data_IF_275630635675
#
_entry.id   IF_275630635675
#
_cell.length_a   1.000
_cell.length_b   1.000
_cell.length_c   1.000
_cell.angle_alpha   90.00
_cell.angle_beta   90.00
_cell.angle_gamma   90.00
#
_symmetry.space_group_name_H-M   'P 1'
#
loop_
_entity.id
_entity.type
_entity.pdbx_description
1 polymer ?
#
# COMPACT_ATOMS: atom_id res chain seq x y z
N UNK A 1 0.60 0.55 9.66
CA UNK A 1 0.07 1.70 10.41
C UNK A 1 0.80 3.07 10.03
N UNK A 2 1.76 3.39 9.84
CA UNK A 2 2.40 4.35 9.47
C UNK A 2 1.95 5.37 7.80
N UNK A 3 1.92 4.36 7.30
CA UNK A 3 1.67 4.37 5.69
C UNK A 3 -0.03 5.33 6.05
N UNK A 4 -0.42 4.66 6.77
CA UNK A 4 -2.38 4.51 6.36
C UNK A 4 -2.26 5.79 7.47
N UNK A 5 -1.55 6.21 8.06
CA UNK A 5 -1.24 8.09 8.78
C UNK A 5 -0.55 8.93 8.17
N UNK A 6 -0.31 8.84 7.27
CA UNK A 6 0.30 9.59 6.14
C UNK A 6 -0.38 9.91 4.99
N UNK A 7 -1.25 8.65 4.58
CA UNK A 7 -2.34 8.73 3.53
C UNK A 7 -3.61 9.42 4.26
N UNK A 8 -3.78 9.22 5.13
CA UNK A 8 -4.62 9.97 5.95
C UNK A 8 -4.74 11.58 6.19
N UNK A 9 -3.39 12.28 6.24
CA UNK A 9 -2.47 13.38 6.43
C UNK A 9 -2.47 13.74 4.83
N UNK A 10 -2.24 13.08 4.23
CA UNK A 10 -2.40 13.54 2.80
C UNK A 10 -4.05 13.99 2.27
N UNK A 11 -4.79 13.48 2.62
CA UNK A 11 -6.47 13.40 2.36
C UNK A 11 -6.84 14.77 3.46
N UNK A 12 -6.20 14.98 4.31
CA UNK A 12 -6.87 15.84 5.17
C UNK A 12 -6.50 17.21 4.70
N UNK A 13 -4.99 17.16 3.55
CA UNK A 13 -4.57 18.26 2.93
C UNK A 13 -5.20 18.67 1.95
N UNK A 14 -6.08 17.75 1.05
CA UNK A 14 -6.94 17.79 0.11
C UNK A 14 -8.01 18.00 0.36
N UNK A 15 -8.33 18.54 1.75
CA UNK A 15 -9.99 19.28 2.79
C UNK A 15 -10.52 17.68 2.61
N UNK A 16 -10.27 17.09 2.65
CA UNK A 16 -11.53 15.75 3.05
C UNK A 16 -11.00 15.71 4.87
N UNK A 17 -12.34 15.47 5.85
CA UNK A 17 -11.67 15.37 6.90
C UNK A 17 -11.25 14.38 7.71
N UNK A 18 -11.02 13.96 8.57
CA UNK A 18 -10.40 13.30 8.97
C UNK A 18 -10.78 11.92 9.49
N UNK A 19 -12.53 12.05 9.70
CA UNK A 19 -12.92 10.60 9.82
C UNK A 19 -13.53 9.84 8.27
N UNK A 20 -13.70 10.85 7.29
CA UNK A 20 -13.94 10.67 6.09
C UNK A 20 -12.53 9.97 4.96
N UNK A 21 -11.55 10.58 5.22
CA UNK A 21 -10.60 9.71 5.52
C UNK A 21 -10.16 8.34 5.78
N UNK A 22 -10.32 8.65 7.22
CA UNK A 22 -9.99 7.38 8.11
C UNK A 22 -10.93 6.00 7.27
N UNK A 23 -12.47 6.69 7.13
CA UNK A 23 -13.11 5.49 6.39
C UNK A 23 -12.70 4.84 5.21
N UNK A 24 -11.95 5.56 4.37
CA UNK A 24 -11.26 5.06 3.16
C UNK A 24 -10.29 3.83 3.22
N UNK A 25 -9.60 3.76 4.55
CA UNK A 25 -8.75 2.51 4.56
C UNK A 25 -8.95 1.44 5.77
N UNK A 26 -8.91 0.77 4.87
CA UNK A 26 -9.12 -1.09 5.36
C UNK A 26 -7.88 -1.99 5.71
N UNK A 27 -7.76 -2.52 6.63
CA UNK A 27 -6.66 -3.24 7.18
C UNK A 27 -6.81 -4.59 7.45
N UNK A 28 -5.81 -5.39 7.17
CA UNK A 28 -5.90 -6.90 7.40
C UNK A 28 -4.59 -7.70 7.66
N UNK A 29 -4.92 -8.19 9.64
CA UNK A 29 -3.56 -8.88 9.87
C UNK A 29 -3.71 -10.00 9.57
N UNK A 30 -2.85 -10.33 10.70
CA UNK A 30 -2.93 -12.40 10.60
C UNK A 30 -4.30 -12.82 11.27
N UNK A 31 -5.20 -11.98 11.94
CA UNK A 31 -6.44 -12.40 12.59
C UNK A 31 -7.54 -12.40 11.65
N UNK A 32 -7.44 -11.46 10.54
CA UNK A 32 -8.50 -11.25 9.29
C UNK A 32 -8.63 -9.35 9.14
N UNK A 33 -9.36 -9.47 8.70
CA UNK A 33 -10.18 -8.09 8.66
C UNK A 33 -10.05 -6.75 9.90
N UNK A 34 -9.43 -6.25 10.00
CA UNK A 34 -9.67 -5.13 11.24
C UNK A 34 -11.37 -4.71 11.55
N UNK A 35 -12.00 -4.92 11.98
CA UNK A 35 -13.43 -4.10 12.63
C UNK A 35 -13.83 -4.20 13.99
N UNK A 36 -14.95 -2.91 13.61
CA UNK A 36 -15.39 -3.10 14.99
C UNK A 36 -15.81 -3.99 15.88
N UNK A 37 -14.97 -4.17 17.26
CA UNK A 37 -15.56 -4.97 18.53
C UNK A 37 -14.62 -6.16 18.17
N UNK A 38 -13.99 -6.64 16.93
CA UNK A 38 -13.08 -7.35 17.21
C UNK A 38 -11.87 -7.74 18.03
N UNK A 39 -12.12 -9.06 18.52
CA UNK A 39 -11.01 -9.41 19.73
C UNK A 39 -9.62 -9.14 19.29
N UNK A 40 -8.80 -8.72 20.39
CA UNK A 40 -7.15 -8.10 20.10
C UNK A 40 -6.94 -6.90 19.15
N UNK A 41 -7.35 -6.04 19.12
CA UNK A 41 -6.86 -4.72 18.40
C UNK A 41 -5.90 -4.23 19.24
N UNK A 42 -5.05 -3.52 19.08
CA UNK A 42 -3.84 -2.90 19.65
C UNK A 42 -4.95 -0.92 19.65
N UNK A 43 -4.78 -0.12 20.30
CA UNK A 43 -5.19 1.14 20.25
C UNK A 43 -5.26 2.05 18.55
N UNK A 44 -4.04 1.75 18.28
CA UNK A 44 -3.36 1.96 16.80
C UNK A 44 -4.55 1.43 15.76
N UNK A 45 -4.80 0.17 15.80
CA UNK A 45 -5.60 -0.62 14.98
C UNK A 45 -7.16 -0.30 15.11
N UNK A 46 -7.73 0.28 16.30
CA UNK A 46 -8.62 0.28 16.45
C UNK A 46 -9.41 1.46 15.94
N UNK A 47 -8.33 3.10 15.31
CA UNK A 47 -9.04 3.60 14.74
C UNK A 47 -9.06 3.97 13.23
N UNK A 48 -8.52 2.34 12.69
CA UNK A 48 -9.24 1.85 11.47
C UNK A 48 -10.29 0.83 11.96
N UNK A 49 -10.69 0.39 12.69
CA UNK A 49 -11.49 -0.60 12.99
C UNK A 49 -12.97 -0.14 12.69
N UNK A 50 -13.83 -0.53 11.18
CA UNK A 50 -15.03 0.46 11.07
C UNK A 50 -16.38 -1.06 11.12
N UNK A 51 -17.44 -0.40 11.15
CA UNK A 51 -18.42 -1.27 11.28
C UNK A 51 -18.57 -2.73 9.79
N UNK A 52 -18.19 -3.32 9.98
CA UNK A 52 -18.61 -4.47 9.31
C UNK A 52 -17.66 -6.34 10.24
N UNK A 53 -18.73 -7.01 9.07
CA UNK A 53 -18.72 -8.28 9.30
C UNK A 53 -17.28 -9.26 9.66
N UNK A 54 -16.66 -9.58 10.55
CA UNK A 54 -15.30 -10.42 10.44
C UNK A 54 -15.48 -11.42 9.15
N UNK A 55 -14.09 -11.28 8.39
CA UNK A 55 -13.73 -11.72 7.55
C UNK A 55 -11.96 -12.08 7.57
N UNK A 56 -11.80 -13.08 6.98
CA UNK A 56 -10.86 -13.79 7.37
C UNK A 56 -9.70 -13.98 5.72
N UNK A 57 -10.62 -14.20 5.08
CA UNK A 57 -9.57 -15.07 3.16
C UNK A 57 -9.58 -13.83 2.58
N UNK A 58 -8.65 -13.05 1.83
CA UNK A 58 -7.99 -11.60 1.35
C UNK A 58 -9.03 -12.04 0.30
N UNK A 59 -8.92 -12.67 -0.36
CA UNK A 59 -9.92 -12.86 -1.36
C UNK A 59 -11.08 -12.31 -1.87
N UNK A 60 -11.95 -12.98 -0.53
CA UNK A 60 -13.35 -12.12 -0.21
C UNK A 60 -12.96 -10.64 0.63
N UNK A 61 -12.51 -10.65 0.82
CA UNK A 61 -11.67 -9.34 1.65
C UNK A 61 -11.89 -8.06 0.34
N UNK A 62 -10.60 -8.42 -0.56
CA UNK A 62 -11.05 -7.56 -1.64
C UNK A 62 -12.01 -7.49 -2.34
N UNK A 63 -13.06 -8.79 -3.02
CA UNK A 63 -14.13 -8.95 -3.41
C UNK A 63 -15.56 -7.68 -2.60
N UNK A 64 -15.02 -8.03 -1.73
CA UNK A 64 -16.10 -7.11 -0.77
C UNK A 64 -15.98 -5.90 -0.29
N UNK A 65 -14.60 -5.18 -0.08
CA UNK A 65 -14.43 -3.85 0.34
C UNK A 65 -13.87 -3.36 -1.00
N UNK A 66 -13.63 -3.85 -2.16
CA UNK A 66 -13.33 -3.79 -3.76
C UNK A 66 -12.44 -2.75 -3.85
N UNK A 67 -11.22 -2.70 -3.41
CA UNK A 67 -10.05 -1.28 -3.03
C UNK A 67 -9.62 -0.93 -4.28
N UNK A 68 -9.75 0.40 -4.38
CA UNK A 68 -8.05 1.02 -5.71
C UNK A 68 -7.28 0.70 -5.82
N UNK A 69 -7.01 0.40 -4.08
CA UNK A 69 -5.06 0.15 -4.15
C UNK A 69 -5.20 -1.38 -3.09
N UNK A 70 -3.82 -1.64 -3.09
CA UNK A 70 -3.78 -3.10 -2.57
C UNK A 70 -2.28 -2.51 -2.25
N UNK A 71 -2.08 -2.20 -0.91
CA UNK A 71 -0.33 -2.71 -0.61
C UNK A 71 -0.68 -3.73 0.49
N UNK A 72 0.54 -4.21 0.07
CA UNK A 72 1.50 -5.48 0.93
C UNK A 72 2.40 -5.15 1.38
N UNK A 73 2.72 -5.17 3.38
CA UNK A 73 3.55 -5.11 3.79
C UNK A 73 3.62 -6.17 5.32
N UNK A 74 3.20 -7.50 4.44
CA UNK A 74 3.19 -8.38 5.68
C UNK A 74 3.97 -9.32 5.62
N UNK A 75 5.26 -9.38 5.00
CA UNK A 75 5.70 -10.39 4.91
C UNK A 75 5.49 -11.83 4.03
N UNK A 76 4.36 -11.70 3.85
CA UNK A 76 3.78 -13.06 2.89
C UNK A 76 3.92 -13.10 1.36
N UNK A 77 5.09 -13.86 1.08
CA UNK A 77 5.04 -14.33 -0.50
C UNK A 77 3.99 -14.87 -0.77
N UNK A 78 3.92 -14.29 -2.03
CA UNK A 78 2.34 -14.94 -3.26
C UNK A 78 1.04 -14.61 -2.60
N UNK A 79 0.79 -13.84 -1.26
CA UNK A 79 -0.48 -13.15 -0.65
C UNK A 79 -1.54 -12.56 -2.23
N UNK A 80 -0.71 -12.06 -2.69
CA UNK A 80 -1.64 -11.21 -4.08
C UNK A 80 -1.88 -12.45 -5.23
N UNK A 81 -2.59 -13.29 -4.82
CA UNK A 81 -3.27 -14.37 -6.22
C UNK A 81 -3.37 -13.79 -7.46
N UNK A 82 -3.30 -14.92 -8.51
CA UNK A 82 -3.99 -14.56 -9.85
C UNK A 82 -5.59 -14.25 -9.67
N UNK A 83 -5.96 -14.30 -8.46
CA UNK A 83 -7.61 -14.49 -8.58
C UNK A 83 -7.68 -12.77 -8.04
N UNK A 84 -6.71 -12.88 -6.96
CA UNK A 84 -6.99 -11.34 -6.32
C UNK A 84 -6.52 -10.25 -7.25
N UNK A 85 -5.61 -10.22 -7.81
CA UNK A 85 -4.92 -9.46 -8.96
C UNK A 85 -6.10 -8.98 -10.03
N UNK A 86 -6.49 -10.22 -10.27
CA UNK A 86 -7.72 -10.27 -11.82
C UNK A 86 -8.87 -9.71 -11.22
N UNK A 87 -9.02 -9.89 -9.62
CA UNK A 87 -9.90 -9.09 -9.22
C UNK A 87 -10.16 -7.51 -9.31
N UNK A 88 -9.13 -7.51 -8.56
CA UNK A 88 -8.33 -5.58 -8.98
C UNK A 88 -8.42 -5.07 -9.76
N UNK A 89 -7.82 -5.90 -11.22
CA UNK A 89 -8.23 -5.57 -12.35
C UNK A 89 -9.39 -5.29 -12.75
N UNK A 90 -10.52 -5.87 -12.51
CA UNK A 90 -12.12 -6.05 -13.01
C UNK A 90 -12.46 -5.08 -12.29
N UNK A 91 -12.11 -4.91 -10.91
CA UNK A 91 -13.46 -3.28 -10.19
C UNK A 91 -11.92 -2.01 -10.90
N UNK A 92 -11.51 -2.58 -10.97
CA UNK A 92 -10.57 -0.99 -11.45
C UNK A 92 -9.95 -0.65 -12.84
N UNK A 93 -9.56 0.42 -13.66
CA UNK A 93 -9.76 0.44 -14.60
C UNK A 93 -7.96 0.59 -14.79
N UNK A 94 -7.36 1.20 -13.48
CA UNK A 94 -5.90 1.07 -13.02
C UNK A 94 -5.77 0.84 -11.93
N UNK A 95 -5.60 -0.57 -11.84
CA UNK A 95 -5.16 -1.09 -10.30
C UNK A 95 -4.22 -0.81 -9.50
N UNK A 96 -3.96 -0.22 -8.14
CA UNK A 96 -2.70 0.09 -7.72
C UNK A 96 -2.27 -1.10 -6.78
N UNK A 97 -1.24 -1.56 -6.72
CA UNK A 97 -0.83 -2.84 -6.42
C UNK A 97 0.86 -2.82 -5.67
N UNK A 98 0.87 -2.05 -4.57
CA UNK A 98 2.10 -2.40 -3.70
C UNK A 98 2.47 -4.02 -3.37
N UNK A 99 3.38 -4.08 -3.72
CA UNK A 99 4.17 -5.39 -3.17
C UNK A 99 5.22 -5.32 -2.58
N UNK A 100 5.41 -4.78 -1.48
CA UNK A 100 6.33 -3.71 -0.23
C UNK A 100 7.14 -4.78 0.48
N UNK A 101 6.73 -6.10 0.79
CA UNK A 101 7.96 -7.01 1.45
C UNK A 101 8.88 -6.93 0.62
N UNK A 102 9.56 -7.00 1.98
CA UNK A 102 10.89 -7.42 1.96
C UNK A 102 11.69 -9.08 2.30
N UNK A 103 12.70 -9.71 1.92
CA UNK A 103 12.81 -9.40 0.87
C UNK A 103 12.04 -9.87 -0.45
N UNK A 104 12.18 -9.92 -1.65
CA UNK A 104 11.70 -10.58 -2.92
C UNK A 104 10.90 -12.00 -2.98
N UNK A 105 11.43 -12.71 -2.13
CA UNK A 105 11.04 -13.83 -2.00
C UNK A 105 9.98 -14.23 -0.79
N UNK A 106 9.43 -12.86 -0.28
CA UNK A 106 8.38 -12.47 0.84
C UNK A 106 7.64 -11.26 -0.01
N UNK A 107 7.98 -11.10 -1.29
CA UNK A 107 6.59 -10.23 -2.18
C UNK A 107 5.72 -10.96 -2.81
N UNK A 108 4.24 -10.15 -2.06
CA UNK A 108 3.14 -10.04 -2.24
C UNK A 108 2.78 -10.93 -3.69
N UNK A 109 2.90 -10.43 -5.00
CA UNK A 109 3.62 -10.82 -5.92
C UNK A 109 4.59 -10.30 -6.55
N UNK A 110 4.90 -11.01 -8.17
CA UNK A 110 6.06 -10.47 -8.64
C UNK A 110 5.45 -9.18 -10.01
N UNK A 111 6.64 -8.34 -10.31
CA UNK A 111 5.79 -6.89 -11.33
C UNK A 111 5.24 -8.29 -12.79
N UNK A 112 6.26 -9.09 -13.04
CA UNK A 112 5.48 -10.46 -14.45
C UNK A 112 4.08 -10.46 -14.16
N UNK A 113 3.97 -11.14 -12.37
CA UNK A 113 2.71 -11.69 -12.17
C UNK A 113 1.41 -10.58 -12.36
N UNK A 114 1.90 -9.50 -11.59
CA UNK A 114 0.87 -8.36 -11.62
C UNK A 114 0.69 -7.60 -13.09
N UNK A 115 1.26 -7.33 -13.82
CA UNK A 115 1.04 -6.87 -15.09
C UNK A 115 0.42 -7.96 -15.88
N UNK A 116 0.93 -9.59 -15.52
CA UNK A 116 0.00 -10.44 -16.67
C UNK A 116 -1.08 -10.61 -15.82
N UNK A 117 -1.57 -10.86 -15.04
CA UNK A 117 -3.15 -10.69 -14.48
C UNK A 117 -3.50 -9.47 -14.28
N UNK A 118 -3.34 -8.70 -14.59
CA UNK A 118 -4.01 -7.25 -14.56
C UNK A 118 -4.18 -6.73 -16.54
N UNK A 119 -3.48 -7.27 -16.95
CA UNK A 119 -3.70 -7.21 -18.47
C UNK A 119 -2.62 -5.98 -18.75
N UNK A 120 -1.51 -5.88 -17.97
CA UNK A 120 -0.98 -4.81 -18.13
C UNK A 120 -0.99 -3.57 -18.05
N UNK A 121 -2.14 -3.41 -17.11
CA UNK A 121 -3.10 -1.98 -16.93
C UNK A 121 -2.64 -1.83 -14.84
N UNK A 122 -2.07 -2.31 -14.30
CA UNK A 122 -1.65 -2.76 -13.08
C UNK A 122 -0.86 -1.24 -12.85
N UNK A 123 -0.92 -0.51 -12.26
CA UNK A 123 0.27 0.17 -11.61
C UNK A 123 1.15 -0.36 -10.41
N UNK A 124 2.17 -0.95 -10.31
CA UNK A 124 2.99 -1.57 -9.94
C UNK A 124 4.16 -0.87 -9.37
N UNK A 125 4.72 -0.91 -7.57
CA UNK A 125 5.51 -0.66 -7.30
C UNK A 125 6.04 -1.76 -5.68
N UNK A 126 7.41 -2.30 -5.58
CA UNK A 126 7.59 -3.23 -4.60
C UNK A 126 8.52 -2.55 -4.12
N UNK A 127 9.07 -3.24 -2.62
CA UNK A 127 10.40 -3.01 -2.10
C UNK A 127 11.20 -3.66 -2.04
N UNK A 128 11.31 -4.71 -3.32
CA UNK A 128 12.44 -6.02 -3.83
C UNK A 128 12.80 -4.93 -5.37
N UNK A 129 14.02 -5.31 -5.54
CA UNK A 129 14.06 -5.07 -7.13
C UNK A 129 13.22 -6.05 -7.86
N UNK A 130 12.59 -5.81 -9.04
CA UNK A 130 12.35 -6.69 -10.39
C UNK A 130 12.78 -6.16 -11.57
N UNK A 131 13.16 -7.16 -12.20
CA UNK A 131 13.41 -6.72 -13.97
C UNK A 131 12.02 -5.94 -14.76
N UNK A 132 12.59 -5.28 -15.77
CA UNK A 132 11.94 -4.37 -17.07
C UNK A 132 10.88 -6.00 -17.32
N UNK A 133 10.03 -5.86 -17.69
CA UNK A 133 8.44 -6.72 -17.92
C UNK A 133 8.12 -5.87 -19.15
N UNK A 134 8.05 -6.88 -20.54
CA UNK A 134 7.84 -6.35 -22.07
C UNK A 134 6.63 -6.91 -22.51
N UNK A 135 5.37 -6.77 -22.27
CA UNK A 135 4.13 -6.78 -22.47
C UNK A 135 3.71 -7.37 -23.64
N UNK A 136 2.64 -8.20 -24.56
CA UNK A 136 2.90 -8.60 -25.63
C UNK A 136 2.17 -7.94 -26.24
N UNK A 137 1.95 -6.51 -26.45
CA UNK A 137 1.84 -5.18 -26.98
C UNK A 137 3.16 -4.49 -27.13
N UNK A 138 4.68 -5.16 -27.26
CA UNK A 138 5.43 -4.60 -27.50
C UNK A 138 6.08 -3.60 -26.03
N UNK A 139 5.36 -2.91 -25.61
CA UNK A 139 5.35 -2.21 -24.16
C UNK A 139 6.35 -2.57 -23.22
N UNK A 140 7.73 -2.12 -23.23
CA UNK A 140 8.20 -2.21 -21.76
C UNK A 140 8.06 -1.28 -20.15
N UNK A 141 7.52 -2.03 -19.52
CA UNK A 141 7.03 -1.41 -18.18
C UNK A 141 8.36 -1.92 -17.18
N UNK A 142 8.51 -0.67 -15.99
CA UNK A 142 10.05 -0.42 -15.49
C UNK A 142 9.11 -0.24 -13.71
N UNK A 143 9.30 -1.63 -13.41
CA UNK A 143 8.50 -1.44 -11.76
C UNK A 143 9.64 -0.92 -11.43
N UNK A 144 9.02 0.09 -10.62
CA UNK A 144 9.77 1.02 -9.86
C UNK A 144 9.22 0.31 -8.06
N UNK A 145 10.34 0.84 -7.59
CA UNK A 145 11.01 0.47 -5.87
C UNK A 145 10.40 1.84 -5.02
N UNK A 146 9.41 0.81 -4.28
CA UNK A 146 9.01 2.19 -3.10
C UNK A 146 10.14 1.78 -1.70
N UNK A 147 11.32 2.26 -1.85
CA UNK A 147 11.81 2.02 -0.95
C UNK A 147 12.26 2.95 -0.25
N UNK A 148 12.81 2.53 1.28
CA UNK A 148 13.28 3.96 2.40
C UNK A 148 14.47 4.89 2.05
N UNK A 149 14.89 4.08 0.51
CA UNK A 149 16.40 5.10 0.44
C UNK A 149 16.05 6.21 -0.08
N UNK A 150 14.72 6.65 -0.65
CA UNK A 150 14.63 7.94 -1.63
C UNK A 150 14.15 8.95 -0.65
N UNK A 151 13.88 8.33 1.14
CA UNK A 151 13.20 9.31 2.00
C UNK A 151 14.11 9.99 2.94
N UNK A 152 15.12 8.97 3.51
CA UNK A 152 15.99 8.76 4.72
C UNK A 152 17.34 9.53 4.34
N UNK A 153 17.59 9.59 2.89
CA UNK A 153 19.05 10.38 2.93
C UNK A 153 18.70 11.99 3.06
N UNK A 154 17.45 12.19 1.89
CA UNK A 154 17.14 13.55 1.74
C UNK A 154 16.77 14.17 3.38
N UNK A 155 16.07 13.42 4.13
CA UNK A 155 15.31 13.78 5.16
C UNK A 155 16.71 13.95 6.23
N UNK A 156 17.21 12.97 6.42
CA UNK A 156 18.91 13.12 7.31
C UNK A 156 19.67 14.84 7.23
N UNK A 157 20.06 14.68 5.56
CA UNK A 157 20.86 15.76 4.98
C UNK A 157 20.32 16.97 5.59
N UNK A 158 18.49 17.21 5.41
CA UNK A 158 17.95 18.41 5.29
C UNK A 158 18.26 18.97 7.21
N UNK A 159 17.61 17.41 8.02
CA UNK A 159 17.84 17.96 9.19
C UNK A 159 19.42 18.76 10.01
N UNK A 160 20.67 17.79 9.36
CA UNK A 160 21.41 18.19 9.78
C UNK A 160 22.10 20.15 9.15
N UNK A 161 21.72 19.80 8.14
CA UNK A 161 21.92 20.82 7.11
C UNK A 161 21.59 22.13 8.21
N UNK A 162 19.90 21.97 8.54
CA UNK A 162 19.66 23.14 9.27
C UNK A 162 19.11 23.58 10.77
N UNK A 163 19.81 22.02 11.28
CA UNK A 163 19.48 21.88 13.29
C UNK A 163 18.10 21.79 13.24
N UNK A 164 17.73 20.98 12.83
CA UNK A 164 15.93 20.54 12.92
C UNK A 164 15.98 19.72 14.22
N UNK A 165 15.82 20.71 15.63
CA UNK A 165 14.88 19.83 16.73
C UNK A 165 14.34 18.36 16.72
N UNK A 166 13.23 18.51 15.95
CA UNK A 166 12.24 17.63 16.28
C UNK A 166 11.82 17.28 14.54
N UNK A 167 11.73 15.40 14.82
CA UNK A 167 11.22 15.52 13.11
C UNK A 167 9.86 15.04 13.29
N UNK A 168 8.70 16.01 12.88
CA UNK A 168 7.34 15.50 12.94
C UNK A 168 7.00 15.16 11.70
N UNK A 169 5.73 14.09 11.46
CA UNK A 169 5.03 13.88 10.41
C UNK A 169 4.79 15.01 8.90
N UNK A 170 4.84 15.77 9.38
CA UNK A 170 4.36 17.14 8.50
C UNK A 170 5.70 16.79 7.22
N UNK A 171 7.01 16.45 7.96
CA UNK A 171 8.51 16.38 7.42
C UNK A 171 8.41 14.98 6.36
N UNK A 172 7.69 14.31 6.81
CA UNK A 172 7.61 12.87 6.03
C UNK A 172 6.20 13.03 4.73
N UNK A 173 5.39 13.94 5.29
CA UNK A 173 4.23 14.15 4.44
C UNK A 173 4.91 15.41 3.16
N UNK A 174 5.93 16.57 3.44
CA UNK A 174 6.42 17.38 2.21
C UNK A 174 7.46 16.57 1.16
N UNK A 175 7.89 14.96 2.27
CA UNK A 175 9.48 14.56 1.60
C UNK A 175 8.71 13.92 0.51
N UNK A 176 7.31 13.14 0.98
CA UNK A 176 6.63 12.40 -0.12
C UNK A 176 6.71 13.48 -1.61
N UNK A 177 5.72 14.80 -0.86
CA UNK A 177 5.50 15.73 -2.16
C UNK A 177 6.41 16.14 -3.11
N UNK A 178 7.67 15.83 -2.93
CA UNK A 178 9.13 16.22 -3.17
C UNK A 178 9.73 15.35 -4.42
N UNK A 179 9.35 14.16 -4.26
CA UNK A 179 9.93 12.93 -4.85
C UNK A 179 8.93 13.06 -5.99
#
# INVERSE_FOLDING_TARGET
LGIASLIVMAMEKEGVSKDAAIKRIWMVDSKGLIVKGRASLTSEKQRFAHEHGEMKNLEDIVKDIKPSVLIGVAAIGGAFTKEILQGMAALNKHPIIFALSNPTSKAECTAEQCYKYTEGRGIFASGSPFDPVTLPSGQTLYPGQGNNSYVFPGVALGVISCGLKHIGEDVFLTTAEVL
#
